data_IF_420518753836
#
_entry.id   IF_420518753836
#
_cell.length_a   1.000
_cell.length_b   1.000
_cell.length_c   1.000
_cell.angle_alpha   90.00
_cell.angle_beta   90.00
_cell.angle_gamma   90.00
#
_symmetry.space_group_name_H-M   'P 1'
#
loop_
_entity.id
_entity.type
_entity.pdbx_description
1 polymer ?
#
# COMPACT_ATOMS: atom_id res chain seq x y z
N UNK A 1 10.01 -4.91 -11.31
CA UNK A 1 10.32 -4.94 -9.74
C UNK A 1 10.93 -3.10 -9.97
N UNK A 2 10.04 -2.72 -8.76
CA UNK A 2 10.38 -1.52 -8.12
C UNK A 2 10.98 -1.09 -6.71
N UNK A 3 11.72 -0.58 -6.91
CA UNK A 3 12.52 -0.35 -5.24
C UNK A 3 12.03 1.40 -4.69
N UNK A 4 11.25 1.92 -5.64
CA UNK A 4 10.91 3.38 -5.15
C UNK A 4 9.58 3.81 -5.92
N UNK A 5 8.91 4.71 -5.18
CA UNK A 5 8.17 5.81 -6.62
C UNK A 5 7.63 6.75 -5.75
N UNK A 6 7.08 7.03 -7.07
CA UNK A 6 6.52 9.00 -6.91
C UNK A 6 5.32 9.02 -6.67
N UNK A 7 4.60 9.46 -5.46
CA UNK A 7 3.26 9.60 -4.90
C UNK A 7 2.68 10.87 -5.03
N UNK A 8 2.21 11.29 -6.38
CA UNK A 8 1.21 12.81 -5.60
C UNK A 8 -0.05 12.92 -6.27
N UNK A 9 -0.69 13.35 -5.51
CA UNK A 9 -2.05 13.63 -5.60
C UNK A 9 -2.29 15.20 -6.54
N UNK A 10 -2.44 14.88 -8.07
CA UNK A 10 -2.89 15.93 -8.97
C UNK A 10 -4.21 16.70 -8.73
N UNK A 11 -4.31 17.59 -9.17
CA UNK A 11 -5.93 18.07 -8.86
C UNK A 11 -6.51 17.74 -10.40
N UNK A 12 -6.92 16.60 -10.14
CA UNK A 12 -8.05 15.39 -10.87
C UNK A 12 -9.15 14.93 -10.25
N UNK A 13 -10.14 15.24 -11.11
CA UNK A 13 -11.56 14.90 -10.68
C UNK A 13 -11.96 13.47 -9.73
N UNK A 14 -10.77 12.30 -10.83
CA UNK A 14 -10.81 10.87 -10.27
C UNK A 14 -10.12 11.19 -8.72
N UNK A 15 -9.25 11.80 -8.46
CA UNK A 15 -8.98 12.10 -7.01
C UNK A 15 -9.27 12.56 -6.04
N UNK A 16 -10.90 13.38 -6.34
CA UNK A 16 -11.49 14.16 -5.50
C UNK A 16 -12.08 13.06 -4.35
N UNK A 17 -12.33 12.20 -4.59
CA UNK A 17 -12.85 11.14 -3.37
C UNK A 17 -11.57 10.47 -2.58
N UNK A 18 -10.59 10.41 -3.08
CA UNK A 18 -9.12 10.05 -2.63
C UNK A 18 -8.49 10.94 -1.47
N UNK A 19 -8.29 12.06 -1.72
CA UNK A 19 -8.32 13.73 -1.40
C UNK A 19 -8.88 14.04 -0.39
N UNK A 20 -10.54 13.91 -0.40
CA UNK A 20 -11.36 13.86 0.84
C UNK A 20 -10.72 12.84 1.95
N UNK A 21 -10.68 12.18 1.74
CA UNK A 21 -10.58 10.43 2.79
C UNK A 21 -9.25 11.07 3.57
N UNK A 22 -8.19 11.35 2.97
CA UNK A 22 -7.13 11.68 3.30
C UNK A 22 -6.82 12.66 4.30
N UNK A 23 -7.72 13.63 3.76
CA UNK A 23 -8.13 14.83 4.61
C UNK A 23 -9.15 14.75 5.90
N UNK A 24 -10.13 13.89 5.55
CA UNK A 24 -10.57 13.33 6.62
C UNK A 24 -10.22 13.10 8.04
N UNK A 25 -8.80 11.78 7.46
CA UNK A 25 -8.14 11.10 8.12
C UNK A 25 -6.91 11.68 8.82
N UNK A 26 -6.61 12.81 8.49
CA UNK A 26 -5.37 13.69 8.69
C UNK A 26 -4.24 12.60 8.19
N UNK A 27 -4.64 12.23 6.94
CA UNK A 27 -3.30 11.10 6.71
C UNK A 27 -2.18 11.72 5.70
N UNK A 28 -2.34 13.02 5.46
CA UNK A 28 -1.25 13.93 4.54
C UNK A 28 0.04 13.60 4.65
N UNK A 29 0.58 13.40 5.53
CA UNK A 29 1.78 12.87 6.01
C UNK A 29 2.34 11.58 5.44
N UNK A 30 1.57 10.83 5.19
CA UNK A 30 2.01 9.48 4.26
C UNK A 30 1.41 9.47 2.98
N UNK A 31 1.05 11.01 2.34
CA UNK A 31 1.08 11.04 0.47
C UNK A 31 2.19 12.04 0.37
N UNK A 32 3.11 11.08 0.78
CA UNK A 32 4.67 12.00 0.47
C UNK A 32 4.73 11.94 -0.83
N UNK A 33 5.56 12.68 -1.63
CA UNK A 33 6.16 12.98 -2.66
C UNK A 33 7.10 11.72 -3.25
N UNK A 34 8.30 11.45 -2.58
CA UNK A 34 8.95 10.06 -2.75
C UNK A 34 8.76 9.21 -1.67
N UNK A 35 8.32 7.87 -2.45
CA UNK A 35 8.07 6.41 -1.01
C UNK A 35 9.22 5.57 -1.40
N UNK A 36 10.13 4.79 -0.44
CA UNK A 36 11.35 3.80 -0.57
C UNK A 36 10.92 3.00 0.91
N UNK A 37 11.50 1.46 -0.12
CA UNK A 37 11.28 0.53 1.15
C UNK A 37 11.60 1.10 2.18
N UNK A 38 10.55 0.61 3.32
CA UNK A 38 10.40 0.43 4.52
C UNK A 38 9.80 1.91 5.50
N UNK A 39 9.55 2.46 3.98
CA UNK A 39 8.60 3.67 4.92
C UNK A 39 7.45 3.05 5.24
N UNK A 40 6.11 3.83 6.33
CA UNK A 40 5.31 3.83 5.82
C UNK A 40 4.38 4.01 4.69
N UNK A 41 3.19 3.73 4.11
CA UNK A 41 2.77 4.32 2.69
C UNK A 41 1.70 4.36 2.62
N UNK A 42 0.82 5.24 2.26
CA UNK A 42 -1.22 5.27 2.20
C UNK A 42 -1.34 3.99 1.08
N UNK A 43 -1.96 2.98 1.46
CA UNK A 43 -2.40 2.19 0.77
C UNK A 43 -4.05 1.83 1.00
N UNK A 44 -4.29 1.29 -0.09
CA UNK A 44 -6.40 0.87 -0.65
C UNK A 44 -6.61 -0.23 0.12
N UNK A 45 -7.89 -0.08 1.28
CA UNK A 45 -7.65 -1.05 1.41
C UNK A 45 -9.55 -1.68 1.19
N UNK A 46 -10.11 -3.09 1.83
CA UNK A 46 -11.27 -2.80 1.20
C UNK A 46 -12.13 -2.12 2.28
N UNK A 47 -12.93 -1.55 1.79
CA UNK A 47 -14.13 -1.31 2.89
C UNK A 47 -15.62 -0.66 2.45
N UNK A 48 -16.40 -0.61 3.30
CA UNK A 48 -17.92 -0.41 3.14
C UNK A 48 -18.36 0.60 1.87
N UNK A 49 -17.55 1.43 1.31
CA UNK A 49 -17.62 2.54 -0.19
C UNK A 49 -16.77 1.72 -0.90
N UNK A 50 -16.36 0.93 -0.87
CA UNK A 50 -15.72 0.30 -2.13
C UNK A 50 -14.37 0.12 -1.66
N UNK A 51 -13.50 1.18 -0.95
CA UNK A 51 -12.05 1.33 -0.47
C UNK A 51 -12.32 2.13 0.99
N UNK A 52 -11.29 1.80 1.97
CA UNK A 52 -10.74 2.55 2.93
C UNK A 52 -9.28 3.00 2.77
N UNK A 53 -8.79 3.87 3.27
CA UNK A 53 -7.68 4.09 3.39
C UNK A 53 -6.53 3.25 4.67
N UNK A 54 -5.62 2.78 4.58
CA UNK A 54 -4.81 2.72 6.19
C UNK A 54 -3.27 2.70 5.66
N UNK A 55 -2.64 2.91 6.46
CA UNK A 55 -1.11 3.25 6.40
C UNK A 55 -0.18 2.08 6.69
N UNK A 56 0.53 1.47 6.08
CA UNK A 56 1.61 0.13 6.06
C UNK A 56 2.45 0.56 5.77
N UNK A 57 3.32 -0.47 6.63
CA UNK A 57 4.72 -0.57 6.45
C UNK A 57 5.03 -1.22 4.94
N UNK A 58 6.14 -0.32 4.45
CA UNK A 58 6.49 -1.03 2.99
C UNK A 58 7.40 -1.75 2.91
N UNK A 59 7.42 -3.26 3.95
CA UNK A 59 8.23 -4.81 3.25
C UNK A 59 7.13 -5.63 4.79
N UNK A 60 7.55 -6.72 3.35
CA UNK A 60 7.23 -8.23 4.40
C UNK A 60 8.45 -8.85 5.22
N UNK A 61 8.28 -9.34 6.19
CA UNK A 61 9.71 -9.92 6.33
C UNK A 61 9.83 -11.24 6.21
N UNK A 62 10.80 -10.96 5.41
CA UNK A 62 11.60 -12.73 4.58
C UNK A 62 12.32 -13.86 5.22
N UNK A 63 12.70 -14.88 4.73
CA UNK A 63 13.82 -15.49 5.55
C UNK A 63 15.10 -14.59 5.54
N UNK A 64 15.37 -13.89 3.94
CA UNK A 64 16.72 -13.04 3.81
C UNK A 64 16.38 -11.78 4.06
N UNK A 65 16.01 -11.72 4.81
CA UNK A 65 15.58 -9.89 4.85
C UNK A 65 13.91 -9.21 4.97
N UNK A 66 13.35 -8.38 4.10
CA UNK A 66 12.67 -7.55 4.01
C UNK A 66 12.16 -8.01 2.62
N UNK A 67 11.24 -8.26 1.68
CA UNK A 67 10.49 -8.31 1.16
C UNK A 67 9.45 -7.17 0.41
N UNK A 68 10.02 -6.69 -0.63
CA UNK A 68 9.64 -5.33 -0.94
C UNK A 68 8.06 -5.52 -2.33
N UNK A 69 8.76 -6.48 -3.07
CA UNK A 69 8.19 -6.85 -3.81
C UNK A 69 7.77 -8.49 -4.52
N UNK A 70 6.96 -8.95 -4.54
CA UNK A 70 6.00 -10.41 -5.07
C UNK A 70 6.39 -10.66 -6.74
N UNK A 71 6.92 -11.74 -7.31
CA UNK A 71 6.41 -11.92 -8.73
C UNK A 71 5.37 -12.50 -8.03
N UNK A 72 3.97 -12.50 -9.21
CA UNK A 72 3.09 -12.53 -9.63
C UNK A 72 2.83 -14.66 -9.69
N UNK A 73 4.16 -14.83 -10.86
CA UNK A 73 3.94 -16.16 -10.72
C UNK A 73 4.29 -17.14 -9.46
N UNK A 74 3.27 -18.00 -9.44
CA UNK A 74 3.09 -18.75 -8.43
C UNK A 74 3.15 -18.04 -6.50
N UNK A 75 2.85 -17.16 -6.74
CA UNK A 75 2.45 -16.43 -5.86
C UNK A 75 2.10 -16.73 -4.16
N UNK A 76 0.93 -17.11 -4.68
CA UNK A 76 0.05 -17.96 -3.96
C UNK A 76 0.51 -19.63 -3.01
N UNK A 77 1.50 -19.58 -3.58
CA UNK A 77 2.44 -20.93 -3.06
C UNK A 77 3.45 -20.78 -1.86
N UNK A 78 3.75 -19.39 -2.02
CA UNK A 78 5.37 -19.07 -1.39
C UNK A 78 4.93 -19.00 0.02
N UNK A 79 5.68 -19.70 1.15
CA UNK A 79 5.56 -18.99 2.40
C UNK A 79 5.39 -17.98 2.67
N UNK A 80 6.15 -16.89 2.21
CA UNK A 80 5.95 -15.65 2.90
C UNK A 80 4.90 -14.66 2.81
N UNK A 81 3.92 -15.22 1.65
CA UNK A 81 2.80 -14.93 1.05
C UNK A 81 1.68 -15.78 1.23
N UNK A 82 1.77 -16.46 1.55
CA UNK A 82 0.70 -17.30 1.71
C UNK A 82 -0.66 -16.95 2.93
N UNK A 83 0.16 -16.15 3.81
CA UNK A 83 -0.90 -15.26 4.96
C UNK A 83 -1.69 -13.94 4.24
N UNK A 84 -1.61 -13.50 3.24
CA UNK A 84 -1.83 -12.52 2.75
C UNK A 84 -2.83 -12.93 1.65
N UNK A 85 -2.74 -14.08 1.47
CA UNK A 85 -4.38 -14.64 0.81
C UNK A 85 -5.53 -15.30 1.24
N UNK A 86 -5.20 -15.65 2.35
CA UNK A 86 -5.76 -16.50 3.33
C UNK A 86 -6.04 -15.48 4.71
N UNK A 87 -6.14 -14.52 4.67
CA UNK A 87 -6.41 -13.49 5.70
C UNK A 87 -7.95 -13.13 5.14
N UNK A 88 -8.59 -13.83 5.56
CA UNK A 88 -10.26 -12.96 5.59
C UNK A 88 -10.08 -11.86 6.70
N UNK A 89 -10.33 -10.43 5.89
CA UNK A 89 -10.94 -9.20 5.90
C UNK A 89 -12.29 -9.24 6.78
#
# INVERSE_FOLDING_TARGET
MCGRYFFELRELPEFARLKRKIEQQALFEYAREEVFPGNDALVLVSGEDGYALDVMHWGIQGPYGKLINARSEGIDKKKPFVPCFHRNV
#
